data_IF_453529014985
#
_entry.id   IF_453529014985
#
_cell.length_a   1.000
_cell.length_b   1.000
_cell.length_c   1.000
_cell.angle_alpha   90.00
_cell.angle_beta   90.00
_cell.angle_gamma   90.00
#
_symmetry.space_group_name_H-M   'P 1'
#
loop_
_entity.id
_entity.type
_entity.pdbx_description
1 polymer ?
#
# COMPACT_ATOMS: atom_id res chain seq x y z
N UNK A 1 -18.51 -18.03 -19.89
CA UNK A 1 -17.21 -17.59 -19.25
C UNK A 1 -16.49 -16.65 -19.85
N UNK A 2 -16.55 -16.23 -20.93
CA UNK A 2 -16.47 -14.91 -21.61
C UNK A 2 -16.30 -13.34 -20.95
N UNK A 3 -17.47 -13.36 -20.54
CA UNK A 3 -18.15 -11.87 -19.69
C UNK A 3 -17.65 -12.04 -18.23
N UNK A 4 -16.86 -12.73 -17.59
CA UNK A 4 -16.46 -12.90 -16.06
C UNK A 4 -15.08 -12.07 -16.10
N UNK A 5 -13.86 -12.53 -17.39
CA UNK A 5 -12.70 -12.34 -17.77
C UNK A 5 -13.24 -10.78 -17.46
N UNK A 6 -14.13 -10.56 -18.96
CA UNK A 6 -13.78 -8.79 -19.21
C UNK A 6 -14.40 -8.31 -17.96
N UNK A 7 -14.98 -8.76 -17.22
CA UNK A 7 -15.40 -7.87 -16.12
C UNK A 7 -14.10 -7.84 -15.06
N UNK A 8 -13.10 -8.97 -14.95
CA UNK A 8 -12.11 -8.85 -13.84
C UNK A 8 -10.82 -7.84 -14.77
N UNK A 9 -11.13 -8.04 -16.00
CA UNK A 9 -10.08 -7.04 -16.66
C UNK A 9 -10.25 -5.58 -16.37
N UNK A 10 -11.94 -5.27 -16.54
CA UNK A 10 -12.25 -3.58 -16.47
C UNK A 10 -12.04 -3.53 -14.92
N UNK A 11 -11.86 -3.90 -13.81
CA UNK A 11 -11.54 -3.75 -12.46
C UNK A 11 -10.17 -3.83 -12.36
N UNK A 12 -9.00 -4.43 -13.12
CA UNK A 12 -7.97 -4.40 -13.01
C UNK A 12 -7.32 -3.24 -13.73
N UNK A 13 -8.08 -2.85 -14.76
CA UNK A 13 -7.67 -1.60 -15.35
C UNK A 13 -8.24 -0.32 -14.88
N UNK A 14 -9.40 -0.60 -14.51
CA UNK A 14 -9.88 0.29 -13.90
C UNK A 14 -8.86 0.85 -12.19
N UNK A 15 -8.37 0.09 -11.50
CA UNK A 15 -7.58 -0.20 -10.50
C UNK A 15 -6.15 0.09 -11.14
N UNK A 16 -5.31 0.47 -12.42
CA UNK A 16 -4.23 0.80 -12.69
C UNK A 16 -4.69 2.31 -12.79
N UNK A 17 -5.82 2.75 -13.39
CA UNK A 17 -5.56 4.49 -13.70
C UNK A 17 -6.05 4.86 -12.26
N UNK A 18 -7.04 4.59 -11.33
CA UNK A 18 -7.41 5.07 -9.98
C UNK A 18 -6.41 4.66 -8.79
N UNK A 19 -4.90 4.23 -9.05
CA UNK A 19 -4.00 3.88 -8.36
C UNK A 19 -2.92 5.44 -8.29
N UNK A 20 -3.07 5.52 -7.21
CA UNK A 20 -2.46 6.96 -6.59
C UNK A 20 -1.02 6.24 -6.00
N UNK A 21 0.46 7.07 -6.29
CA UNK A 21 1.50 6.56 -5.35
C UNK A 21 1.56 7.51 -4.55
N UNK A 22 1.72 6.97 -3.18
CA UNK A 22 1.53 7.96 -1.91
C UNK A 22 3.00 7.62 -1.54
N UNK A 23 3.40 8.50 -0.72
CA UNK A 23 4.46 8.18 0.50
C UNK A 23 3.79 8.40 2.11
N UNK A 24 5.12 7.54 3.10
CA UNK A 24 4.39 7.84 4.28
C UNK A 24 5.68 7.62 4.90
N UNK A 25 5.65 6.95 6.26
CA UNK A 25 6.69 6.88 7.53
C UNK A 25 6.48 5.44 8.03
N UNK A 26 7.31 4.39 7.94
CA UNK A 26 7.19 3.34 8.74
C UNK A 26 7.27 3.82 10.15
N UNK A 27 6.31 2.92 11.29
CA UNK A 27 6.07 3.62 12.31
C UNK A 27 6.65 2.23 13.37
N UNK A 28 6.14 1.00 13.15
CA UNK A 28 6.54 -0.07 13.97
C UNK A 28 6.26 -1.34 12.82
N UNK A 29 6.85 -2.36 12.70
CA UNK A 29 6.83 -3.50 12.34
C UNK A 29 5.82 -4.34 13.02
N UNK A 30 5.95 -4.60 14.10
CA UNK A 30 5.10 -5.39 15.33
C UNK A 30 4.98 -4.73 16.26
N UNK A 31 3.54 -4.47 15.96
CA UNK A 31 2.52 -4.83 14.53
C UNK A 31 2.87 -3.88 13.95
N UNK A 32 2.40 -3.95 12.37
CA UNK A 32 2.99 -2.89 11.36
C UNK A 32 2.00 -2.12 11.58
N UNK A 33 2.42 -0.98 11.59
CA UNK A 33 2.03 0.51 11.47
C UNK A 33 2.79 1.33 10.63
N UNK A 34 2.06 2.24 9.57
CA UNK A 34 2.54 3.31 8.92
C UNK A 34 1.48 4.18 8.60
N UNK A 35 1.91 5.75 8.56
CA UNK A 35 1.31 6.63 8.50
C UNK A 35 1.20 7.35 7.37
N UNK A 36 0.61 8.14 6.52
CA UNK A 36 0.60 8.61 5.06
C UNK A 36 1.23 9.96 5.06
N UNK A 37 2.05 10.59 4.70
CA UNK A 37 2.51 11.82 4.78
C UNK A 37 1.59 13.15 4.61
N UNK A 38 0.26 12.96 4.60
CA UNK A 38 -0.57 13.96 4.59
C UNK A 38 -1.68 13.41 5.07
N UNK A 39 -1.39 12.39 6.08
CA UNK A 39 -2.55 12.69 6.82
C UNK A 39 -1.66 11.76 8.48
N UNK A 40 -1.64 12.77 9.71
CA UNK A 40 -1.45 12.10 10.72
C UNK A 40 -2.01 10.75 11.36
N UNK A 41 -2.61 10.19 11.02
CA UNK A 41 -3.14 8.76 11.69
C UNK A 41 -2.63 7.62 11.07
N UNK A 42 -2.02 6.92 11.96
CA UNK A 42 -1.71 5.67 11.05
C UNK A 42 -2.65 5.15 10.62
N UNK A 43 -2.31 4.41 9.05
CA UNK A 43 -3.53 3.32 8.45
C UNK A 43 -4.13 1.98 9.40
N UNK A 44 -5.38 1.70 9.35
CA UNK A 44 -5.38 0.34 10.28
C UNK A 44 -4.69 -0.59 9.43
N UNK A 45 -4.66 -1.53 10.85
CA UNK A 45 -4.13 -2.85 10.02
C UNK A 45 -4.89 -3.89 8.82
N UNK A 46 -6.34 -3.81 8.92
CA UNK A 46 -6.98 -3.97 7.36
C UNK A 46 -6.41 -3.54 6.72
N UNK A 47 -6.12 -2.10 6.49
CA UNK A 47 -6.03 -1.41 5.14
C UNK A 47 -4.98 -1.76 4.22
N UNK A 48 -3.40 -2.07 5.19
CA UNK A 48 -2.11 -1.80 4.73
C UNK A 48 -2.19 -3.63 4.20
N UNK A 49 -1.94 -3.69 2.98
CA UNK A 49 -1.28 -4.77 2.44
C UNK A 49 0.74 -4.83 2.52
N UNK A 50 1.27 -5.79 2.48
CA UNK A 50 2.65 -5.48 2.43
C UNK A 50 3.16 -6.38 1.16
N UNK A 51 3.79 -5.78 -0.03
CA UNK A 51 4.43 -6.40 -0.96
C UNK A 51 5.75 -6.91 -0.49
N UNK A 52 5.35 -8.32 -0.59
CA UNK A 52 6.51 -9.10 -0.54
C UNK A 52 7.74 -8.85 -1.14
N UNK A 53 8.22 -8.35 -1.89
CA UNK A 53 9.57 -7.91 -2.03
C UNK A 53 10.05 -6.41 -1.56
N UNK A 54 8.94 -6.04 -0.46
CA UNK A 54 9.70 -4.80 0.35
C UNK A 54 10.34 -5.31 1.98
N UNK A 55 10.39 -6.44 1.82
CA UNK A 55 11.55 -6.88 2.68
C UNK A 55 12.01 -6.01 3.93
N UNK A 56 10.81 -5.46 4.14
CA UNK A 56 11.10 -4.50 5.77
C UNK A 56 11.79 -5.26 6.51
N UNK A 57 13.03 -4.55 7.54
CA UNK A 57 13.71 -4.86 8.39
C UNK A 57 13.51 -3.85 9.44
N UNK A 58 13.93 -4.23 10.96
CA UNK A 58 14.04 -3.44 11.76
C UNK A 58 14.58 -2.30 11.93
N UNK A 59 15.80 -2.27 11.01
CA UNK A 59 16.56 -0.89 11.19
C UNK A 59 15.68 0.51 9.79
N UNK A 60 14.58 -0.26 9.15
CA UNK A 60 13.74 0.57 8.18
C UNK A 60 12.63 1.72 8.94
N UNK A 61 12.47 1.19 10.58
CA UNK A 61 11.45 2.00 11.50
C UNK A 61 12.16 2.98 11.52
N UNK A 62 10.81 4.10 10.87
CA UNK A 62 11.01 5.79 10.91
C UNK A 62 11.50 6.02 9.83
N UNK A 63 11.95 5.11 8.52
CA UNK A 63 12.45 5.82 7.09
C UNK A 63 10.96 6.03 6.78
N UNK A 64 11.33 6.69 5.28
CA UNK A 64 10.01 6.66 4.23
C UNK A 64 9.79 5.46 3.43
N UNK A 65 8.22 5.28 3.25
CA UNK A 65 8.13 4.08 2.37
C UNK A 65 7.23 4.73 1.54
N UNK A 66 7.36 4.20 0.23
CA UNK A 66 5.76 4.05 -0.55
C UNK A 66 5.21 3.45 -0.90
N UNK A 67 3.74 3.95 -0.93
CA UNK A 67 2.77 2.93 -0.90
C UNK A 67 1.73 3.43 -2.44
N UNK A 68 0.81 2.22 -2.41
CA UNK A 68 0.12 2.95 -3.74
C UNK A 68 -1.29 1.91 -2.76
N UNK A 69 -2.13 3.34 -3.24
CA UNK A 69 -3.36 3.66 -3.10
C UNK A 69 -4.15 2.21 -4.33
N UNK A 70 -4.87 1.80 -3.70
CA UNK A 70 -5.34 0.75 -4.08
C UNK A 70 -7.21 1.20 -3.66
N UNK A 71 -8.18 1.04 -5.41
CA UNK A 71 -9.50 1.29 -5.23
C UNK A 71 -10.26 0.58 -4.12
N UNK A 72 -9.95 -0.25 -3.51
CA UNK A 72 -10.55 -0.68 -2.32
C UNK A 72 -10.30 0.04 -0.79
N UNK A 73 -9.75 1.29 -0.70
CA UNK A 73 -9.29 1.82 0.53
C UNK A 73 -8.54 1.34 1.16
N UNK A 74 -7.80 0.24 0.08
CA UNK A 74 -6.70 -0.23 0.81
C UNK A 74 -4.97 0.52 0.37
N UNK A 75 -4.32 -0.05 1.04
CA UNK A 75 -2.82 0.48 0.61
C UNK A 75 -1.94 -0.69 0.77
N UNK A 76 -1.28 -0.95 -0.97
CA UNK A 76 -0.23 -1.28 -0.64
C UNK A 76 1.11 -0.96 -0.61
N UNK A 77 1.97 -1.15 0.72
CA UNK A 77 3.26 -0.83 0.78
C UNK A 77 4.34 -1.81 0.04
N UNK A 78 5.05 -1.02 -0.73
CA UNK A 78 5.96 -1.13 -1.90
C UNK A 78 7.48 -1.80 -1.62
N UNK A 79 7.94 -0.50 -0.69
CA UNK A 79 9.22 -0.51 0.34
C UNK A 79 9.41 0.42 0.70
N UNK A 80 10.60 0.66 1.30
CA UNK A 80 11.48 2.00 1.41
C UNK A 80 12.19 2.70 0.49
N UNK A 81 12.32 4.12 0.65
CA UNK A 81 12.44 5.16 -0.40
C UNK A 81 13.73 5.79 0.13
N UNK A 82 14.20 5.69 1.19
CA UNK A 82 15.59 5.83 1.50
C UNK A 82 16.51 5.35 2.24
#
# INVERSE_FOLDING_TARGET
MHSVIAKLRGHAQDGIENTQGEFGKLLSLSPLSVKLDEDPTPLEPYELSVLRSAQLKPEDVGKKVALLRCNNEQYLLLGVVE
#
